data_IF_749161648960
#
_entry.id   IF_749161648960
#
_cell.length_a   1.000
_cell.length_b   1.000
_cell.length_c   1.000
_cell.angle_alpha   90.00
_cell.angle_beta   90.00
_cell.angle_gamma   90.00
#
_symmetry.space_group_name_H-M   'P 1'
#
loop_
_entity.id
_entity.type
_entity.pdbx_description
1 polymer ?
#
# COMPACT_ATOMS: atom_id res chain seq x y z
N UNK A 1 -2.51 -10.14 -12.40
CA UNK A 1 -2.14 -11.98 -11.16
C UNK A 1 -3.44 -12.08 -11.27
N UNK A 2 -3.81 -13.03 -12.31
CA UNK A 2 -5.31 -14.22 -12.08
C UNK A 2 -4.79 -15.12 -10.80
N UNK A 3 -6.20 -15.36 -9.74
CA UNK A 3 -5.99 -16.67 -9.40
C UNK A 3 -6.99 -17.33 -9.51
N UNK A 4 -6.99 -18.79 -10.32
CA UNK A 4 -7.45 -19.58 -10.70
C UNK A 4 -8.44 -18.72 -11.58
N UNK A 5 -7.96 -18.06 -12.37
CA UNK A 5 -8.67 -17.43 -13.98
C UNK A 5 -9.54 -16.25 -13.59
N UNK A 6 -9.56 -15.53 -12.33
CA UNK A 6 -10.57 -14.71 -11.60
C UNK A 6 -9.92 -13.35 -11.66
N UNK A 7 -9.95 -12.54 -11.95
CA UNK A 7 -9.64 -11.11 -11.86
C UNK A 7 -10.11 -10.59 -10.46
N UNK A 8 -8.91 -9.56 -10.17
CA UNK A 8 -8.21 -9.24 -9.20
C UNK A 8 -10.11 -8.48 -8.43
N UNK A 9 -10.89 -8.07 -9.24
CA UNK A 9 -12.13 -7.57 -8.80
C UNK A 9 -13.09 -8.44 -8.26
N UNK A 10 -12.81 -9.57 -8.46
CA UNK A 10 -13.36 -10.48 -7.96
C UNK A 10 -13.32 -10.90 -6.68
N UNK A 11 -12.01 -10.87 -6.01
CA UNK A 11 -11.66 -10.63 -5.10
C UNK A 11 -12.12 -9.63 -3.82
N UNK A 12 -12.33 -10.03 -2.58
CA UNK A 12 -12.98 -9.52 -1.67
C UNK A 12 -11.75 -8.94 -0.91
N UNK A 13 -11.01 -7.54 -0.09
CA UNK A 13 -10.58 -7.75 0.81
C UNK A 13 -11.16 -6.52 1.60
N UNK A 14 -11.11 -6.81 3.58
CA UNK A 14 -11.71 -6.25 4.31
C UNK A 14 -11.33 -5.88 5.29
N UNK A 15 -11.25 -5.44 6.28
CA UNK A 15 -10.42 -4.93 7.32
C UNK A 15 -11.39 -4.20 8.68
N UNK A 16 -11.45 -5.39 9.48
CA UNK A 16 -12.18 -5.34 10.37
C UNK A 16 -13.94 -5.47 10.24
N UNK A 17 -13.84 -6.37 9.08
CA UNK A 17 -15.03 -6.88 8.71
C UNK A 17 -15.66 -5.39 7.27
N UNK A 18 -15.10 -4.41 7.14
CA UNK A 18 -15.37 -3.33 6.81
C UNK A 18 -15.16 -3.69 4.97
N UNK A 19 -15.59 -3.47 4.15
CA UNK A 19 -14.78 -3.72 2.81
C UNK A 19 -14.12 -2.43 2.36
N UNK A 20 -12.87 -3.13 1.77
CA UNK A 20 -12.32 -1.77 1.13
C UNK A 20 -11.53 -1.81 -0.14
N UNK A 21 -12.50 -2.90 -1.11
CA UNK A 21 -12.19 -2.38 -2.52
C UNK A 21 -12.59 -1.02 -2.85
N UNK A 22 -11.71 -0.96 -3.55
CA UNK A 22 -12.10 0.92 -4.56
C UNK A 22 -13.39 0.34 -5.35
N UNK A 23 -14.22 1.38 -4.79
CA UNK A 23 -15.55 1.36 -5.57
C UNK A 23 -15.46 1.73 -7.56
N UNK A 24 -14.98 2.22 -7.77
CA UNK A 24 -14.31 2.40 -9.30
C UNK A 24 -13.67 0.88 -10.14
N UNK A 25 -12.61 0.76 -9.15
CA UNK A 25 -11.57 -0.42 -9.49
C UNK A 25 -11.82 -1.84 -9.01
N UNK A 26 -13.12 -1.81 -8.48
CA UNK A 26 -13.22 -3.00 -7.54
C UNK A 26 -12.03 -3.95 -6.70
N UNK A 27 -10.73 -3.16 -6.32
CA UNK A 27 -9.66 -4.08 -5.98
C UNK A 27 -9.37 -3.40 -5.13
N UNK A 28 -8.80 -3.98 -4.00
CA UNK A 28 -8.26 -3.42 -3.04
C UNK A 28 -6.61 -2.81 -3.57
N UNK A 29 -6.66 -1.48 -3.01
CA UNK A 29 -4.90 -0.89 -3.50
C UNK A 29 -3.75 -1.37 -2.14
N UNK A 30 -3.42 -2.39 -1.93
CA UNK A 30 -2.43 -3.07 -1.21
C UNK A 30 -0.97 -1.77 -0.42
N UNK A 31 -0.61 -0.69 -1.76
CA UNK A 31 0.49 -0.11 -1.60
C UNK A 31 0.02 1.33 -0.50
N UNK A 32 -1.44 1.31 -0.28
CA UNK A 32 -1.99 2.40 0.82
C UNK A 32 -2.03 1.77 1.95
N UNK A 33 -1.59 1.03 2.19
CA UNK A 33 -0.99 0.29 3.49
C UNK A 33 0.76 0.76 3.98
N UNK A 34 0.95 1.45 2.89
CA UNK A 34 2.34 1.86 2.89
C UNK A 34 3.59 1.08 3.75
N UNK A 35 3.48 -0.25 3.52
CA UNK A 35 4.55 -1.32 4.14
C UNK A 35 3.95 -1.37 5.34
N UNK A 36 3.32 -1.07 6.33
CA UNK A 36 2.96 -1.61 7.88
C UNK A 36 2.66 -2.97 7.76
N UNK A 37 3.42 -4.27 7.19
CA UNK A 37 3.36 -5.16 7.56
C UNK A 37 2.93 -5.90 8.84
N UNK A 38 3.88 -5.72 10.04
CA UNK A 38 3.65 -5.88 11.38
C UNK A 38 2.51 -5.72 11.57
N UNK A 39 1.86 -4.37 11.39
CA UNK A 39 0.33 -4.28 12.00
C UNK A 39 -0.98 -4.96 11.13
N UNK A 40 -0.66 -5.12 9.50
CA UNK A 40 -1.38 -5.94 8.79
C UNK A 40 -0.68 -7.42 8.81
N UNK A 41 -0.23 -7.47 9.87
CA UNK A 41 -0.18 -9.58 9.84
C UNK A 41 -1.44 -10.39 9.97
N UNK A 42 -2.47 -10.21 10.67
CA UNK A 42 -3.72 -10.95 10.96
C UNK A 42 -4.33 -10.70 10.30
N UNK A 43 -4.48 -11.98 9.21
CA UNK A 43 -5.25 -11.82 8.07
C UNK A 43 -6.27 -13.25 8.14
N UNK A 44 -7.44 -13.62 8.04
CA UNK A 44 -8.48 -14.62 7.55
C UNK A 44 -8.45 -14.75 6.12
N UNK A 45 -7.98 -15.38 5.67
CA UNK A 45 -8.35 -15.76 4.31
C UNK A 45 -8.96 -16.82 3.84
N UNK A 46 -10.08 -16.60 3.05
CA UNK A 46 -10.54 -17.93 2.43
C UNK A 46 -10.70 -17.95 0.87
N UNK A 47 -10.74 -19.05 -0.11
CA UNK A 47 -10.94 -19.10 -1.29
C UNK A 47 -12.75 -19.61 -1.45
N UNK A 48 -12.63 -19.12 -2.94
CA UNK A 48 -14.29 -19.06 -2.98
C UNK A 48 -15.23 -18.42 -2.36
N UNK A 49 -16.50 -18.94 -2.15
CA UNK A 49 -17.49 -18.37 -1.31
C UNK A 49 -17.52 -18.50 -0.22
N UNK A 50 -16.61 -19.23 0.35
CA UNK A 50 -16.40 -19.43 1.95
C UNK A 50 -16.47 -18.02 2.97
N UNK A 51 -16.55 -18.35 3.77
CA UNK A 51 -16.86 -16.91 4.45
C UNK A 51 -15.94 -16.55 5.64
N UNK A 52 -15.23 -15.63 5.63
CA UNK A 52 -14.28 -15.79 6.57
C UNK A 52 -15.15 -14.60 8.08
N UNK A 53 -14.72 -14.96 9.09
CA UNK A 53 -15.41 -14.67 10.69
C UNK A 53 -16.46 -13.19 10.54
N UNK A 54 -15.61 -12.40 9.76
CA UNK A 54 -16.63 -10.66 9.60
C UNK A 54 -16.44 -10.45 8.45
N UNK A 55 -16.70 -11.21 7.25
CA UNK A 55 -16.93 -10.56 5.53
C UNK A 55 -17.58 -11.48 4.85
N UNK A 56 -18.47 -11.35 4.11
CA UNK A 56 -19.13 -12.11 2.82
C UNK A 56 -17.84 -12.91 1.87
N UNK A 57 -17.95 -14.08 1.53
CA UNK A 57 -17.34 -14.89 0.46
C UNK A 57 -17.47 -13.92 -0.81
N UNK A 58 -16.10 -14.23 -1.71
CA UNK A 58 -16.33 -14.34 -3.15
C UNK A 58 -15.55 -14.60 -3.72
N UNK A 59 -16.04 -14.80 -5.31
CA UNK A 59 -15.26 -16.09 -6.03
C UNK A 59 -14.37 -15.51 -6.47
N UNK A 60 -13.36 -14.88 -6.13
CA UNK A 60 -11.85 -14.97 -6.38
C UNK A 60 -10.88 -14.93 -4.80
N UNK A 61 -12.65 -15.38 -3.31
CA UNK A 61 -12.06 -15.29 -2.47
C UNK A 61 -11.64 -13.92 -1.94
N UNK A 62 -11.48 -14.26 -0.69
CA UNK A 62 -11.93 -13.14 0.61
C UNK A 62 -10.86 -13.16 1.46
N UNK A 63 -10.35 -11.55 1.99
CA UNK A 63 -9.21 -11.74 2.68
C UNK A 63 -9.65 -11.01 4.16
N UNK A 64 -10.15 -10.75 4.92
CA UNK A 64 -10.26 -10.27 6.24
C UNK A 64 -8.72 -9.58 7.20
N UNK A 65 -8.86 -8.55 7.34
CA UNK A 65 -7.37 -8.16 7.31
C UNK A 65 -7.74 -7.36 9.24
N UNK A 66 -7.32 -8.27 10.18
CA UNK A 66 -8.14 -7.74 11.94
C UNK A 66 -7.01 -7.03 12.46
N UNK A 67 -7.28 -5.31 12.91
CA UNK A 67 -6.30 -4.88 13.36
C UNK A 67 -6.58 -4.46 14.38
N UNK A 68 -7.80 -5.35 15.28
CA UNK A 68 -7.71 -4.74 16.55
C UNK A 68 -6.78 -4.87 17.70
N UNK A 69 -6.52 -4.19 18.46
CA UNK A 69 -5.65 -4.23 19.29
C UNK A 69 -5.18 -5.27 20.08
N UNK A 70 -5.92 -6.00 20.49
CA UNK A 70 -6.23 -6.95 21.40
C UNK A 70 -5.54 -8.23 20.87
N UNK A 71 -5.34 -8.09 19.47
CA UNK A 71 -4.63 -9.65 18.49
C UNK A 71 -3.18 -9.43 18.17
N UNK A 72 -2.54 -8.25 18.83
CA UNK A 72 -1.33 -8.39 19.35
C UNK A 72 -0.64 -8.82 20.08
N UNK A 73 0.43 -9.59 20.78
CA UNK A 73 1.05 -10.10 21.40
C UNK A 73 1.52 -8.93 22.35
N UNK A 74 1.74 -8.52 23.52
CA UNK A 74 2.34 -7.71 24.48
C UNK A 74 3.83 -7.56 23.90
N UNK A 75 4.63 -6.45 23.66
CA UNK A 75 6.02 -6.28 23.80
C UNK A 75 5.97 -5.17 22.24
N UNK A 76 7.66 -5.16 22.19
CA UNK A 76 8.12 -4.27 21.00
C UNK A 76 8.74 -5.48 20.02
N UNK A 77 8.40 -5.02 18.95
CA UNK A 77 9.37 -5.72 17.79
C UNK A 77 10.53 -4.07 16.93
N UNK A 78 11.24 -4.35 16.29
CA UNK A 78 11.98 -3.20 15.84
C UNK A 78 12.71 -3.88 14.69
N UNK A 79 12.46 -3.74 13.00
CA UNK A 79 13.23 -4.10 12.13
C UNK A 79 13.89 -3.01 11.30
N UNK A 80 15.44 -3.18 10.76
CA UNK A 80 15.42 -2.88 9.93
C UNK A 80 16.21 -3.59 8.84
N UNK A 81 16.10 -3.26 7.35
CA UNK A 81 16.38 -3.64 6.33
C UNK A 81 17.09 -2.67 5.35
N UNK A 82 17.81 -3.50 4.67
CA UNK A 82 18.38 -2.71 3.44
C UNK A 82 17.81 -3.21 2.21
N UNK A 83 17.77 -2.82 1.25
CA UNK A 83 16.99 -3.61 0.17
C UNK A 83 17.59 -2.84 -1.36
N UNK A 84 17.92 -3.79 -2.19
CA UNK A 84 18.40 -2.99 -4.02
C UNK A 84 16.70 -2.70 -5.04
N UNK A 85 15.86 -2.10 -4.32
CA UNK A 85 14.48 -2.17 -5.41
C UNK A 85 13.90 -0.51 -5.22
N UNK A 86 12.72 -0.41 -5.33
CA UNK A 86 12.31 1.14 -5.33
C UNK A 86 12.73 1.85 -4.39
N UNK A 87 13.18 1.55 -2.70
CA UNK A 87 13.87 1.89 -1.32
C UNK A 87 14.77 1.16 -1.31
N UNK A 88 16.03 1.61 -0.38
CA UNK A 88 17.06 1.55 -0.24
C UNK A 88 16.81 1.35 1.21
N UNK A 89 16.23 1.90 1.90
CA UNK A 89 16.27 1.85 3.87
C UNK A 89 15.44 1.53 3.71
N UNK A 90 14.66 0.81 4.55
CA UNK A 90 13.69 0.17 5.43
C UNK A 90 13.44 0.13 7.03
N UNK A 91 13.07 1.22 8.15
CA UNK A 91 13.00 1.03 9.49
C UNK A 91 11.85 0.74 9.59
N UNK A 92 11.62 -0.38 10.96
CA UNK A 92 9.84 -0.35 11.31
C UNK A 92 9.97 -0.31 12.70
N UNK A 93 9.06 -0.25 13.54
CA UNK A 93 8.93 -0.61 15.22
C UNK A 93 7.31 -0.73 15.09
N UNK A 94 6.87 -1.48 16.25
CA UNK A 94 5.85 -1.69 16.69
C UNK A 94 5.60 -2.24 17.95
N UNK A 95 4.76 -1.53 18.65
CA UNK A 95 4.49 -1.65 20.13
C UNK A 95 3.04 -1.86 20.49
N UNK A 96 2.78 -3.35 21.20
CA UNK A 96 1.74 -3.30 22.15
C UNK A 96 1.18 -3.42 23.21
N UNK A 97 0.82 -2.78 24.15
CA UNK A 97 0.56 -3.89 25.63
C UNK A 97 0.00 -4.73 25.87
N UNK A 98 -0.60 -5.13 24.79
CA UNK A 98 -1.61 -6.36 25.07
C UNK A 98 -2.89 -5.81 25.67
N UNK A 99 -3.68 -7.04 26.03
CA UNK A 99 -4.76 -6.67 27.10
C UNK A 99 -4.41 -6.18 28.53
N UNK A 100 -4.77 -4.98 29.34
CA UNK A 100 -4.08 -4.42 30.35
C UNK A 100 -5.36 -5.39 31.41
N UNK A 101 -5.06 -5.51 32.90
CA UNK A 101 -5.92 -6.13 34.04
C UNK A 101 -7.29 -4.72 33.66
N UNK A 102 -7.04 -3.23 33.60
CA UNK A 102 -8.04 -2.18 33.06
C UNK A 102 -9.26 -2.40 32.00
N UNK A 103 -9.11 -3.75 31.25
CA UNK A 103 -9.69 -4.18 29.68
C UNK A 103 -9.28 -3.40 28.87
N UNK A 104 -8.27 -2.85 28.68
CA UNK A 104 -8.01 -1.83 27.57
C UNK A 104 -6.63 -2.26 26.92
N UNK A 105 -6.27 -2.40 25.37
CA UNK A 105 -5.30 -2.31 24.86
C UNK A 105 -4.89 -1.52 23.72
N UNK A 106 -4.04 -1.28 23.43
CA UNK A 106 -3.14 -0.33 22.54
C UNK A 106 -2.04 -1.10 21.75
N UNK A 107 -2.16 -0.53 19.72
CA UNK A 107 -0.52 -0.98 19.27
C UNK A 107 -0.59 0.36 18.69
N UNK A 108 0.98 0.87 18.55
CA UNK A 108 1.61 1.44 17.66
C UNK A 108 2.49 1.32 16.74
N UNK A 109 2.48 0.97 15.58
CA UNK A 109 3.28 0.89 14.62
C UNK A 109 3.55 2.09 13.45
N UNK A 110 5.11 2.31 13.32
CA UNK A 110 5.47 3.14 12.43
C UNK A 110 6.46 2.19 11.65
N UNK A 111 6.45 2.89 10.19
CA UNK A 111 7.10 2.47 9.25
C UNK A 111 7.68 3.91 8.16
N UNK A 112 9.32 3.90 7.99
CA UNK A 112 9.63 4.66 7.00
C UNK A 112 10.72 3.58 6.00
N UNK A 113 10.16 4.54 5.08
CA UNK A 113 11.17 3.84 3.89
C UNK A 113 11.68 4.84 2.96
N UNK A 114 12.69 4.84 2.77
CA UNK A 114 13.74 5.93 2.04
C UNK A 114 14.67 5.55 0.88
N UNK A 115 14.47 6.29 0.29
CA UNK A 115 15.87 6.19 -0.93
C UNK A 115 15.89 7.49 -1.41
N UNK A 116 17.40 8.17 -1.76
CA UNK A 116 17.89 9.42 -2.27
C UNK A 116 17.44 8.83 -4.10
N UNK A 117 18.27 7.35 -4.34
CA UNK A 117 18.12 6.82 -5.72
C UNK A 117 17.69 5.39 -5.64
N UNK A 118 16.97 4.49 -6.08
CA UNK A 118 16.56 3.28 -6.26
C UNK A 118 17.52 2.46 -7.07
N UNK A 119 16.97 1.69 -7.80
CA UNK A 119 17.80 0.48 -8.60
C UNK A 119 17.38 1.31 -9.75
N UNK A 120 16.83 1.59 -10.33
CA UNK A 120 16.34 2.24 -11.38
C UNK A 120 17.01 3.92 -11.25
N UNK A 121 17.36 4.51 -12.35
CA UNK A 121 18.10 5.75 -12.60
C UNK A 121 17.15 6.82 -11.93
N UNK A 122 17.51 7.70 -11.34
CA UNK A 122 16.41 9.20 -11.28
C UNK A 122 15.38 8.83 -10.29
N UNK A 123 15.35 7.41 -9.77
CA UNK A 123 13.98 7.46 -8.87
C UNK A 123 14.60 7.85 -7.38
N UNK A 124 13.52 8.08 -6.99
CA UNK A 124 13.55 8.34 -5.10
C UNK A 124 12.56 7.55 -4.80
N UNK A 125 12.63 7.22 -3.40
CA UNK A 125 11.80 6.86 -2.49
C UNK A 125 11.74 7.47 -1.29
N UNK A 126 10.27 8.65 -0.66
CA UNK A 126 10.25 8.44 1.01
C UNK A 126 8.69 8.25 1.48
N UNK A 127 8.53 7.47 2.42
CA UNK A 127 7.51 7.20 2.74
C UNK A 127 7.51 6.76 3.74
N UNK A 128 6.09 7.48 5.24
CA UNK A 128 6.26 7.10 6.33
C UNK A 128 4.92 6.49 6.90
N UNK A 129 4.67 5.54 6.92
CA UNK A 129 3.67 5.09 7.62
C UNK A 129 3.59 4.92 9.02
N UNK A 130 1.88 4.91 9.59
CA UNK A 130 1.69 4.91 10.56
C UNK A 130 0.47 4.27 10.95
N UNK A 131 0.29 3.18 12.38
CA UNK A 131 -0.67 2.62 13.05
C UNK A 131 -0.81 2.68 14.06
N UNK A 132 -2.48 3.00 14.64
CA UNK A 132 -2.59 3.00 15.94
C UNK A 132 -4.08 2.39 15.65
N UNK A 133 -3.72 1.70 17.28
CA UNK A 133 -5.28 1.35 17.16
C UNK A 133 -5.11 1.12 18.88
N UNK A 134 -7.01 1.17 19.11
CA UNK A 134 -6.71 1.35 20.44
C UNK A 134 -8.18 0.39 20.52
N UNK A 135 -8.35 -0.64 21.66
CA UNK A 135 -9.69 -1.49 22.24
C UNK A 135 -9.81 -1.43 23.32
N UNK A 136 -11.07 -1.55 24.27
CA UNK A 136 -11.75 -1.45 25.00
C UNK A 136 -12.53 -2.50 25.04
N UNK A 137 -12.25 -3.47 26.14
CA UNK A 137 -13.44 -4.85 26.60
C UNK A 137 -13.94 -4.30 27.55
N UNK A 138 -15.50 -4.72 27.45
CA UNK A 138 -15.96 -3.61 28.66
C UNK A 138 -17.20 -4.74 29.11
N UNK A 139 -17.26 -6.19 29.36
CA UNK A 139 -17.84 -7.11 29.88
C UNK A 139 -18.32 -7.91 28.59
N UNK A 140 -19.25 -8.06 28.15
CA UNK A 140 -19.71 -8.29 26.69
C UNK A 140 -19.37 -7.85 25.65
N UNK A 141 -19.09 -6.50 25.80
CA UNK A 141 -19.23 -5.10 24.93
C UNK A 141 -17.37 -5.47 24.14
N UNK A 142 -16.94 -5.04 23.34
CA UNK A 142 -16.19 -4.36 22.38
C UNK A 142 -15.86 -3.30 21.90
N UNK A 143 -15.25 -2.31 21.86
CA UNK A 143 -14.91 -0.96 21.27
C UNK A 143 -13.69 -1.08 20.55
N UNK A 144 -13.40 -0.66 19.39
CA UNK A 144 -11.61 -0.25 18.94
C UNK A 144 -12.34 0.40 17.65
N UNK A 145 -11.00 1.36 18.01
CA UNK A 145 -10.69 2.21 17.19
C UNK A 145 -9.10 1.79 16.12
N UNK A 146 -9.31 1.82 15.10
CA UNK A 146 -8.35 1.80 14.02
C UNK A 146 -7.61 3.44 13.99
N UNK A 147 -6.56 3.64 13.38
CA UNK A 147 -6.25 4.21 12.31
C UNK A 147 -4.94 3.95 11.46
N UNK A 148 -4.74 4.36 10.37
CA UNK A 148 -3.58 4.40 9.32
C UNK A 148 -3.34 5.07 8.35
N UNK A 149 -2.45 5.11 8.02
CA UNK A 149 -1.67 5.91 6.91
C UNK A 149 -0.52 6.08 6.15
N UNK A 150 -0.20 6.16 5.27
CA UNK A 150 0.96 6.29 4.75
C UNK A 150 1.00 7.22 3.43
N UNK A 151 1.88 8.25 3.82
CA UNK A 151 2.01 9.49 3.09
C UNK A 151 3.32 9.08 2.35
N UNK A 152 3.05 9.02 1.18
CA UNK A 152 4.77 8.25 0.13
C UNK A 152 4.55 9.56 -1.36
N UNK A 153 6.13 10.07 -0.98
CA UNK A 153 6.03 10.94 -2.19
C UNK A 153 7.28 9.86 -3.23
N UNK A 154 7.54 9.51 -4.05
CA UNK A 154 8.41 8.65 -5.50
C UNK A 154 7.97 9.19 -6.48
N UNK A 155 9.47 8.95 -6.83
CA UNK A 155 9.41 8.93 -8.32
C UNK A 155 9.62 7.73 -9.16
N UNK A 156 8.89 7.81 -10.43
CA UNK A 156 8.41 6.64 -10.95
C UNK A 156 9.80 6.11 -12.21
N UNK A 157 9.27 4.85 -12.73
CA UNK A 157 9.84 4.78 -13.91
C UNK A 157 9.15 4.00 -15.06
N UNK A 158 9.76 3.89 -16.25
CA UNK A 158 8.75 3.38 -17.33
C UNK A 158 9.76 2.02 -18.31
N UNK A 159 9.07 0.85 -18.21
CA UNK A 159 10.00 0.46 -19.46
C UNK A 159 10.22 0.84 -20.54
N UNK A 160 11.14 0.47 -21.44
CA UNK A 160 10.97 1.13 -22.56
C UNK A 160 11.99 -0.37 -23.38
N UNK A 161 11.99 0.11 -24.83
CA UNK A 161 12.47 -0.79 -25.52
C UNK A 161 13.44 -1.78 -26.03
N UNK A 162 13.84 -3.15 -26.00
CA UNK A 162 15.47 -3.95 -25.52
C UNK A 162 15.76 -2.68 -26.72
N UNK A 163 15.91 -2.47 -27.58
CA UNK A 163 17.35 -1.68 -28.37
C UNK A 163 17.46 -0.05 -27.32
N UNK A 164 16.74 0.17 -26.57
CA UNK A 164 17.03 1.21 -25.40
C UNK A 164 17.69 0.62 -24.27
N UNK A 165 17.74 -0.71 -23.71
CA UNK A 165 18.46 -1.54 -23.00
C UNK A 165 19.82 -1.89 -23.34
N UNK A 166 19.50 -2.16 -24.46
CA UNK A 166 20.87 -2.89 -25.01
C UNK A 166 22.16 -1.66 -25.07
N UNK A 167 21.69 -0.41 -25.35
CA UNK A 167 22.21 0.95 -25.38
C UNK A 167 22.84 1.49 -24.19
N UNK A 168 21.61 1.50 -23.14
CA UNK A 168 21.53 2.17 -22.39
C UNK A 168 21.79 1.13 -20.55
N UNK A 169 21.83 0.33 -20.90
CA UNK A 169 21.48 -0.77 -19.85
C UNK A 169 20.06 -1.00 -18.81
N UNK A 170 19.74 -1.51 -18.31
CA UNK A 170 18.76 -2.01 -17.88
C UNK A 170 17.74 -1.60 -16.46
N UNK A 171 19.06 -0.43 -15.97
CA UNK A 171 18.65 0.49 -15.00
C UNK A 171 18.06 1.85 -15.71
N UNK A 172 17.75 1.68 -16.94
CA UNK A 172 17.82 2.72 -17.87
C UNK A 172 16.58 3.53 -17.42
N UNK A 173 15.90 4.86 -16.88
CA UNK A 173 14.57 5.18 -17.22
C UNK A 173 14.52 6.66 -17.64
N UNK A 174 13.69 6.54 -18.71
CA UNK A 174 13.22 7.63 -19.22
C UNK A 174 12.95 9.26 -18.99
N UNK A 175 12.35 9.21 -17.57
CA UNK A 175 11.55 9.93 -16.96
C UNK A 175 12.48 11.32 -15.95
N UNK A 176 13.99 11.37 -16.07
CA UNK A 176 15.03 11.79 -15.21
C UNK A 176 15.20 12.45 -16.64
N UNK A 177 15.89 13.98 -16.13
CA UNK A 177 16.80 14.66 -16.33
C UNK A 177 17.52 15.99 -15.75
N UNK A 178 18.56 16.47 -16.35
CA UNK A 178 18.75 17.59 -15.51
C UNK A 178 17.85 18.63 -15.65
N UNK A 179 17.47 19.73 -14.74
CA UNK A 179 17.49 20.49 -14.49
C UNK A 179 18.05 22.20 -13.76
N UNK A 180 18.38 23.46 -14.75
CA UNK A 180 18.99 23.98 -13.78
C UNK A 180 20.33 23.24 -12.98
N UNK A 181 21.07 22.52 -13.56
CA UNK A 181 21.79 21.42 -13.21
C UNK A 181 21.92 20.26 -11.90
N UNK A 182 20.19 20.58 -11.69
CA UNK A 182 19.89 19.14 -11.27
C UNK A 182 19.38 17.56 -11.51
N UNK A 183 19.44 16.84 -10.83
CA UNK A 183 18.76 15.49 -11.27
C UNK A 183 17.44 15.68 -10.76
N UNK A 184 16.47 15.63 -11.70
CA UNK A 184 15.21 15.73 -11.88
C UNK A 184 14.15 15.13 -12.24
N UNK A 185 13.57 14.23 -11.53
CA UNK A 185 12.58 12.94 -12.28
C UNK A 185 10.76 13.86 -12.88
N UNK A 186 10.54 13.46 -14.06
CA UNK A 186 9.47 14.32 -14.37
C UNK A 186 8.22 14.05 -13.98
N UNK A 187 7.96 12.05 -13.97
CA UNK A 187 6.74 10.88 -13.07
C UNK A 187 7.24 11.05 -11.49
N UNK A 188 6.37 12.11 -10.86
CA UNK A 188 6.55 12.35 -9.30
C UNK A 188 5.41 11.69 -8.91
N UNK A 189 4.96 10.81 -8.25
CA UNK A 189 3.65 10.08 -7.38
C UNK A 189 3.91 10.77 -6.24
N UNK A 190 2.24 11.53 -5.46
CA UNK A 190 2.42 11.70 -4.41
C UNK A 190 1.20 11.49 -3.99
N UNK A 191 1.04 10.35 -2.79
CA UNK A 191 0.18 9.07 -2.19
C UNK A 191 -0.32 9.51 -0.62
N UNK A 192 -1.20 9.79 -0.20
CA UNK A 192 -2.15 9.71 1.12
C UNK A 192 -3.49 9.20 1.42
N UNK A 193 -3.56 7.58 1.77
CA UNK A 193 -4.73 7.65 1.78
C UNK A 193 -5.02 7.36 3.40
N UNK A 194 -4.60 8.13 4.23
CA UNK A 194 -5.38 7.88 5.69
C UNK A 194 -7.03 7.47 5.73
N UNK A 195 -6.52 6.59 7.21
CA UNK A 195 -8.09 5.16 7.33
C UNK A 195 -8.21 5.18 8.43
N UNK A 196 -9.86 5.84 8.80
CA UNK A 196 -9.89 5.34 10.57
C UNK A 196 -11.31 4.75 10.52
N UNK A 197 -11.18 3.43 11.57
CA UNK A 197 -12.45 2.36 11.63
C UNK A 197 -12.80 2.34 12.79
N UNK A 198 -13.65 2.67 13.02
CA UNK A 198 -14.51 2.50 14.72
C UNK A 198 -15.31 0.96 14.47
N UNK A 199 -15.25 -0.24 15.86
CA UNK A 199 -15.95 -0.90 15.50
C UNK A 199 -16.33 -1.48 17.08
N UNK A 200 -17.69 -1.69 17.30
CA UNK A 200 -18.27 -2.18 18.55
C UNK A 200 -18.80 -3.68 17.83
N UNK A 201 -18.50 -4.58 18.90
CA UNK A 201 -18.68 -5.68 19.39
C UNK A 201 -19.58 -6.35 20.25
N UNK A 202 -20.61 -6.66 20.07
CA UNK A 202 -21.44 -7.14 21.62
C UNK A 202 -21.75 -8.24 21.35
N UNK A 203 -21.26 -9.25 22.28
CA UNK A 203 -21.72 -10.90 22.85
C UNK A 203 -23.03 -10.66 23.43
N UNK A 204 -24.33 -11.09 23.06
CA UNK A 204 -25.49 -11.46 23.38
C UNK A 204 -25.55 -12.23 24.47
N UNK A 205 -25.26 -13.26 23.89
CA UNK A 205 -25.16 -14.56 24.55
C UNK A 205 -24.19 -15.52 23.68
N UNK A 206 -24.46 -16.55 23.96
CA UNK A 206 -22.88 -17.88 23.63
C UNK A 206 -23.18 -18.43 22.25
N UNK A 207 -24.33 -17.98 21.32
CA UNK A 207 -24.68 -18.40 20.18
C UNK A 207 -25.14 -17.11 19.24
N UNK A 208 -25.28 -16.00 19.63
CA UNK A 208 -25.68 -14.88 19.40
C UNK A 208 -24.46 -13.68 19.57
N UNK A 209 -23.92 -13.05 18.41
CA UNK A 209 -23.10 -11.87 18.41
C UNK A 209 -23.66 -11.13 17.50
N UNK A 210 -23.33 -9.33 17.94
CA UNK A 210 -23.48 -8.13 17.37
C UNK A 210 -22.31 -7.69 16.37
N UNK A 211 -21.77 -7.35 15.47
CA UNK A 211 -20.58 -6.54 15.25
C UNK A 211 -21.33 -5.44 14.43
N UNK A 212 -21.12 -4.40 14.96
CA UNK A 212 -20.75 -3.14 14.13
C UNK A 212 -20.04 -2.25 13.79
N UNK A 213 -19.81 -1.51 12.77
CA UNK A 213 -18.50 -0.61 12.20
C UNK A 213 -18.66 0.40 10.77
N UNK A 214 -18.16 0.97 11.37
CA UNK A 214 -17.94 2.72 10.82
C UNK A 214 -16.42 2.56 10.32
N UNK A 215 -16.15 3.04 9.04
CA UNK A 215 -15.47 3.29 8.69
C UNK A 215 -15.24 4.80 7.84
N UNK A 216 -14.24 5.18 7.99
CA UNK A 216 -13.43 6.50 7.26
C UNK A 216 -12.41 6.22 6.30
N UNK A 217 -12.52 6.49 4.85
CA UNK A 217 -11.16 6.96 4.02
C UNK A 217 -11.27 7.76 3.00
N UNK A 218 -10.30 8.63 2.82
CA UNK A 218 -9.75 9.55 2.37
C UNK A 218 -8.57 9.32 1.54
N UNK A 219 -8.88 9.55 0.47
CA UNK A 219 -7.58 9.36 -1.07
C UNK A 219 -7.10 10.88 -1.29
N UNK A 220 -5.92 10.69 -1.65
CA UNK A 220 -5.50 11.58 -2.15
C UNK A 220 -3.98 11.35 -3.32
N UNK A 221 -4.17 11.19 -4.49
CA UNK A 221 -3.46 10.87 -5.58
C UNK A 221 -2.92 11.80 -6.16
N UNK A 222 -1.58 12.72 -6.65
CA UNK A 222 -1.25 13.10 -7.10
C UNK A 222 -0.09 12.63 -8.26
N UNK A 223 -0.05 12.83 -9.41
CA UNK A 223 1.40 12.27 -10.38
C UNK A 223 1.61 13.69 -11.55
N UNK A 224 2.79 13.64 -11.37
CA UNK A 224 3.36 14.62 -12.22
C UNK A 224 3.72 14.66 -13.87
N UNK A 225 3.65 15.21 -14.49
CA UNK A 225 4.41 14.92 -16.11
C UNK A 225 5.05 16.25 -16.60
N UNK A 226 5.89 15.70 -17.67
CA UNK A 226 6.07 16.97 -18.59
C UNK A 226 4.88 17.27 -19.44
N UNK A 227 4.82 18.58 -19.49
CA UNK A 227 3.86 18.93 -20.49
C UNK A 227 4.91 19.34 -21.66
N UNK A 228 3.97 18.92 -22.84
CA UNK A 228 5.25 19.10 -24.11
C UNK A 228 4.12 19.37 -25.23
N UNK A 229 3.38 19.77 -25.35
CA UNK A 229 1.51 19.80 -25.61
C UNK A 229 2.16 21.02 -26.80
N UNK A 230 2.15 20.34 -28.32
CA UNK A 230 1.86 20.91 -29.53
C UNK A 230 3.76 20.81 -29.62
N UNK A 231 4.45 20.07 -28.89
CA UNK A 231 5.78 20.40 -29.46
C UNK A 231 6.64 18.51 -29.48
N UNK A 232 7.82 18.32 -29.90
CA UNK A 232 8.12 17.30 -29.82
C UNK A 232 8.20 16.53 -28.94
N UNK A 233 8.21 15.37 -28.91
CA UNK A 233 8.26 14.03 -26.97
C UNK A 233 10.33 14.45 -27.09
N UNK A 234 10.09 14.63 -25.56
CA UNK A 234 11.30 15.57 -25.26
C UNK A 234 12.11 13.92 -24.67
N UNK A 235 12.11 12.71 -24.70
CA UNK A 235 11.99 11.74 -24.49
C UNK A 235 13.35 11.27 -25.12
N UNK A 236 14.17 11.15 -24.99
CA UNK A 236 15.87 10.62 -25.63
C UNK A 236 15.14 8.85 -26.03
N UNK A 237 14.67 8.52 -25.35
CA UNK A 237 14.10 7.03 -26.10
C UNK A 237 12.53 7.28 -27.18
N UNK A 238 12.12 8.29 -27.36
CA UNK A 238 11.23 8.28 -28.56
C UNK A 238 11.66 7.49 -29.50
N UNK A 239 10.71 6.61 -30.15
CA UNK A 239 11.29 5.47 -30.95
C UNK A 239 11.54 6.03 -32.33
N UNK A 240 11.12 7.39 -32.47
CA UNK A 240 11.52 8.46 -33.91
C UNK A 240 12.97 8.81 -33.57
N UNK A 241 13.74 8.80 -32.43
CA UNK A 241 15.11 9.33 -31.79
C UNK A 241 16.12 7.72 -32.04
N UNK A 242 15.16 6.81 -32.16
CA UNK A 242 16.15 5.57 -32.20
C UNK A 242 16.59 4.91 -33.74
N UNK A 243 17.79 4.47 -33.71
CA UNK A 243 18.59 3.75 -34.29
C UNK A 243 17.44 3.17 -35.91
N UNK A 244 17.15 2.22 -35.34
CA UNK A 244 16.04 1.44 -35.73
C UNK A 244 15.20 1.90 -36.28
N UNK A 245 14.60 3.24 -36.13
CA UNK A 245 13.79 3.85 -36.53
C UNK A 245 14.26 4.64 -38.02
N UNK A 246 15.17 5.24 -38.21
CA UNK A 246 16.07 5.77 -38.86
C UNK A 246 16.54 5.52 -39.96
N UNK A 247 17.26 3.81 -39.99
CA UNK A 247 17.22 2.72 -40.58
C UNK A 247 16.75 2.71 -41.63
N UNK A 248 15.02 2.32 -40.88
CA UNK A 248 13.63 2.12 -41.77
C UNK A 248 13.03 3.34 -42.88
N UNK A 249 13.26 4.17 -42.41
CA UNK A 249 13.03 5.56 -43.07
C UNK A 249 14.29 5.94 -44.46
N UNK A 250 15.07 4.82 -44.31
CA UNK A 250 16.65 5.00 -45.70
C UNK A 250 15.98 3.82 -46.58
#
# INVERSE_FOLDING_TARGET
FNVRGYEQRESSTYINGLNFNDLERGRFNYSSLGGLNNAMRNKDAVNGLEMPGYAYGSLGGTTNINTRATNYAAGTNVNAAYTNRAYKLRGQAIYSTGIMDNGWAFTGSVVYRWADEGRTEGTFYNSFGYFLAAEKVLGDHRFALTTFGAPTKRAQSAAVSQEVYDYRGIYYNPYWGYQDGEKRNSRIVHSYDPTAIFNWDWKIDDESKLSAGVGFHYSQYSNSAIAFYNAPDPRPDYYRNLPSWQYYQL
#
